data_IF_109041111468
#
_entry.id   IF_109041111468
#
_cell.length_a   1.000
_cell.length_b   1.000
_cell.length_c   1.000
_cell.angle_alpha   90.00
_cell.angle_beta   90.00
_cell.angle_gamma   90.00
#
_symmetry.space_group_name_H-M   'P 1'
#
loop_
_entity.id
_entity.type
_entity.pdbx_description
1 polymer ?
#
# COMPACT_ATOMS: atom_id res chain seq x y z
N UNK A 1 1.68 -3.90 -18.79
CA UNK A 1 1.01 -3.31 -17.50
C UNK A 1 1.89 -4.15 -16.31
N UNK A 2 1.57 -3.58 -15.33
CA UNK A 2 2.43 -3.78 -14.08
C UNK A 2 1.75 -3.23 -13.28
N UNK A 3 1.73 -5.00 -11.88
CA UNK A 3 0.84 -4.91 -11.29
C UNK A 3 1.35 -5.18 -9.76
N UNK A 4 1.02 -4.18 -8.48
CA UNK A 4 2.07 -4.29 -7.47
C UNK A 4 0.89 -5.15 -6.63
N UNK A 5 1.65 -5.95 -6.02
CA UNK A 5 1.22 -7.02 -4.93
C UNK A 5 1.73 -6.93 -3.60
N UNK A 6 0.94 -6.25 -2.69
CA UNK A 6 1.51 -5.63 -0.89
C UNK A 6 0.11 -6.45 -0.13
N UNK A 7 0.65 -5.82 1.15
CA UNK A 7 0.40 -5.94 2.26
C UNK A 7 0.75 -5.78 3.63
N UNK A 8 -0.18 -6.50 4.72
CA UNK A 8 0.35 -6.11 6.04
C UNK A 8 1.93 -5.56 6.30
N UNK A 9 1.02 -4.01 6.26
CA UNK A 9 2.03 -3.38 6.57
C UNK A 9 2.64 -2.85 8.11
N UNK A 10 1.00 -3.29 8.72
CA UNK A 10 0.98 -2.75 9.51
C UNK A 10 1.37 -1.56 10.62
N UNK A 11 0.56 -0.07 9.79
CA UNK A 11 1.73 0.94 10.31
C UNK A 11 0.34 1.90 11.10
N UNK A 12 0.57 2.38 12.67
CA UNK A 12 2.15 2.34 12.89
C UNK A 12 2.33 1.13 13.72
N UNK A 13 1.29 -0.14 14.39
CA UNK A 13 1.48 -0.87 14.94
C UNK A 13 2.72 -1.69 15.40
N UNK A 14 2.87 -2.31 14.26
CA UNK A 14 4.60 -3.04 14.15
C UNK A 14 5.53 -2.78 13.48
N UNK A 15 5.35 -1.37 12.59
CA UNK A 15 6.45 -0.62 11.45
C UNK A 15 6.06 0.87 11.53
N UNK A 16 6.97 1.47 11.13
CA UNK A 16 7.17 2.78 11.08
C UNK A 16 6.69 3.55 10.16
N UNK A 17 6.58 2.63 8.70
CA UNK A 17 6.53 2.18 7.70
C UNK A 17 7.15 1.94 6.39
N UNK A 18 7.11 2.01 5.37
CA UNK A 18 7.90 1.38 4.17
C UNK A 18 9.35 1.80 4.44
N UNK A 19 10.07 0.82 3.85
CA UNK A 19 11.92 0.88 3.69
C UNK A 19 11.81 2.22 2.71
N UNK A 20 12.97 3.20 3.09
CA UNK A 20 12.97 4.22 2.11
C UNK A 20 13.72 3.11 0.71
N UNK A 21 14.11 2.36 0.28
CA UNK A 21 14.13 1.64 -0.46
C UNK A 21 13.15 1.49 -1.65
N UNK A 22 12.28 0.51 -0.88
CA UNK A 22 11.06 0.92 -1.59
C UNK A 22 10.17 1.71 -1.92
N UNK A 23 10.14 3.03 -1.12
CA UNK A 23 9.14 4.27 -1.52
C UNK A 23 10.32 4.64 -2.44
N UNK A 24 11.51 4.43 -2.97
CA UNK A 24 11.90 5.05 -4.34
C UNK A 24 11.86 4.20 -5.55
N UNK A 25 11.34 3.03 -5.32
CA UNK A 25 11.00 2.32 -5.91
C UNK A 25 9.34 2.41 -6.60
N UNK A 26 8.33 2.84 -5.67
CA UNK A 26 7.53 3.27 -5.77
C UNK A 26 6.50 4.64 -5.74
N UNK A 27 7.07 4.45 -7.09
CA UNK A 27 6.91 6.31 -8.23
C UNK A 27 5.54 6.04 -8.91
N UNK A 28 4.95 7.07 -8.53
CA UNK A 28 3.36 7.38 -9.77
C UNK A 28 3.68 6.71 -11.38
N UNK A 29 3.18 7.05 -11.87
CA UNK A 29 3.20 6.62 -13.51
C UNK A 29 3.64 5.29 -14.16
N UNK A 30 4.67 3.94 -12.89
CA UNK A 30 5.26 3.28 -13.22
C UNK A 30 4.02 1.78 -12.98
N UNK A 31 3.10 1.84 -12.35
CA UNK A 31 1.89 0.88 -11.43
C UNK A 31 0.71 1.26 -12.27
N UNK A 32 -0.36 0.09 -12.97
CA UNK A 32 -1.57 0.60 -12.97
C UNK A 32 -2.29 0.57 -12.12
N UNK A 33 -2.13 -1.03 -11.64
CA UNK A 33 -2.89 -1.69 -10.30
C UNK A 33 -2.43 -2.33 -9.14
N UNK A 34 -3.24 -2.03 -7.98
CA UNK A 34 -2.55 -2.56 -6.96
C UNK A 34 -3.50 -3.11 -6.21
N UNK A 35 -2.84 -4.64 -6.28
CA UNK A 35 -3.63 -5.67 -5.39
C UNK A 35 -3.13 -5.65 -3.71
N UNK A 36 -3.93 -5.22 -2.44
CA UNK A 36 -3.06 -4.94 -1.21
C UNK A 36 -4.30 -6.25 -0.18
N UNK A 37 -3.69 -6.87 0.24
CA UNK A 37 -3.98 -8.16 1.20
C UNK A 37 -4.49 -7.60 2.21
N UNK A 38 -4.56 -6.10 2.33
CA UNK A 38 -4.99 -5.95 3.88
C UNK A 38 -3.60 -5.40 4.80
N UNK A 39 -4.23 -5.14 5.85
CA UNK A 39 -3.85 -4.89 7.36
C UNK A 39 -2.76 -3.51 6.96
N UNK A 40 -3.21 -2.34 7.00
CA UNK A 40 -3.08 -0.61 6.29
C UNK A 40 -2.72 -0.30 7.64
N UNK A 41 -4.27 -0.43 8.07
CA UNK A 41 -4.38 -0.36 9.74
C UNK A 41 -4.30 1.41 9.37
N UNK A 42 -4.14 2.38 8.77
CA UNK A 42 -4.06 3.96 8.66
C UNK A 42 -4.84 4.06 7.57
N UNK A 43 -5.41 5.14 7.34
CA UNK A 43 -6.18 5.86 6.23
C UNK A 43 -4.97 7.01 5.48
N UNK A 44 -4.08 6.92 6.13
CA UNK A 44 -2.35 7.64 5.48
C UNK A 44 -1.95 6.72 4.52
N UNK A 45 -1.78 5.07 4.81
CA UNK A 45 -1.16 4.31 4.17
C UNK A 45 -2.35 4.11 3.00
N UNK A 46 -3.52 3.90 2.92
CA UNK A 46 -4.84 3.48 1.89
C UNK A 46 -3.96 5.09 0.96
N UNK A 47 -4.50 6.24 1.74
CA UNK A 47 -4.92 6.71 0.54
C UNK A 47 -2.67 7.38 -0.07
N UNK A 48 -1.78 6.64 0.16
CA UNK A 48 -0.53 6.70 -0.42
C UNK A 48 -0.55 5.55 -1.52
N UNK A 49 -1.51 4.68 -0.90
CA UNK A 49 -1.03 3.73 -2.24
C UNK A 49 -2.25 4.52 -3.59
N UNK A 50 -3.34 5.15 -3.10
CA UNK A 50 -3.80 5.72 -4.21
C UNK A 50 -3.29 7.08 -5.03
N UNK A 51 -2.08 7.34 -4.32
CA UNK A 51 -1.36 8.25 -5.37
C UNK A 51 -0.58 7.26 -5.98
N UNK A 52 0.04 6.81 -5.92
CA UNK A 52 0.83 5.50 -6.53
C UNK A 52 0.08 4.98 -8.06
N UNK A 53 -1.38 4.55 -7.98
CA UNK A 53 -1.86 3.81 -8.95
C UNK A 53 -3.41 4.77 -9.53
N UNK A 54 -4.06 4.24 -9.80
CA UNK A 54 -5.36 5.15 -10.74
C UNK A 54 -6.45 3.37 -10.13
N UNK A 55 -6.21 2.33 -10.28
CA UNK A 55 -6.82 0.87 -9.58
C UNK A 55 -6.13 0.58 -8.53
N UNK A 56 -7.14 0.49 -7.49
CA UNK A 56 -6.32 -0.04 -6.28
C UNK A 56 -7.42 -0.18 -5.31
N UNK A 57 -6.86 -2.12 -4.96
CA UNK A 57 -8.22 -2.92 -4.74
C UNK A 57 -7.48 -3.54 -3.31
N UNK A 58 -8.43 -3.33 -2.34
CA UNK A 58 -7.75 -3.51 -1.23
C UNK A 58 -9.13 -4.66 -0.52
N UNK A 59 -8.65 -5.47 -0.10
CA UNK A 59 -9.67 -6.33 0.94
C UNK A 59 -9.14 -6.09 1.98
N UNK A 60 -10.08 -6.45 3.08
CA UNK A 60 -9.90 -5.88 4.88
C UNK A 60 -8.85 -6.78 5.79
N UNK A 61 -8.02 -6.99 6.17
CA UNK A 61 -7.15 -7.45 7.10
C UNK A 61 -7.57 -7.48 8.59
N UNK A 62 -7.18 -8.40 9.14
CA UNK A 62 -7.36 -8.45 10.77
C UNK A 62 -7.42 -7.41 11.67
N UNK A 63 -6.74 -6.08 11.31
CA UNK A 63 -6.26 -5.20 11.85
C UNK A 63 -6.46 -4.06 11.00
N UNK A 64 -7.23 -3.93 9.95
CA UNK A 64 -7.80 -2.90 9.56
C UNK A 64 -9.66 -2.46 10.01
N UNK A 65 -9.76 -1.21 10.45
CA UNK A 65 -10.23 -0.48 11.15
C UNK A 65 -11.58 -0.69 10.02
#
# INVERSE_FOLDING_TARGET
>A
MLVLVLGDLHVPHRQSGLPAKFKNLLVPGKIQHILCTGNLCTKESHDYLKTLASDVHIVRGDFDE
#
